data_IF_347857039866
#
_entry.id   IF_347857039866
#
_cell.length_a   1.000
_cell.length_b   1.000
_cell.length_c   1.000
_cell.angle_alpha   90.00
_cell.angle_beta   90.00
_cell.angle_gamma   90.00
#
_symmetry.space_group_name_H-M   'P 1'
#
loop_
_entity.id
_entity.type
_entity.pdbx_description
1 polymer ?
#
# COMPACT_ATOMS: atom_id res chain seq x y z
N UNK A 1 -10.48 -9.94 -2.25
CA UNK A 1 -10.13 -8.29 -2.15
C UNK A 1 -11.00 -7.15 -2.08
N UNK A 2 -10.99 -6.43 -1.21
CA UNK A 2 -12.23 -5.23 -0.84
C UNK A 2 -11.22 -4.09 -0.94
N UNK A 3 -12.10 -2.72 -1.76
CA UNK A 3 -11.08 -1.67 -2.07
C UNK A 3 -12.14 -0.82 -1.90
N UNK A 4 -12.89 0.40 -1.38
CA UNK A 4 -13.29 1.22 -1.40
C UNK A 4 -12.57 2.69 -1.64
N UNK A 5 -12.48 3.47 -2.31
CA UNK A 5 -11.21 4.34 -2.70
C UNK A 5 -11.98 5.45 -2.58
N UNK A 6 -12.31 5.30 -0.79
CA UNK A 6 -12.80 6.66 -0.60
C UNK A 6 -12.08 7.88 0.37
N UNK A 7 -11.30 9.31 -0.32
CA UNK A 7 -11.00 9.59 1.00
C UNK A 7 -11.48 9.99 2.59
N UNK A 8 -10.77 9.71 3.66
CA UNK A 8 -11.50 9.86 4.79
C UNK A 8 -11.86 8.56 5.27
N UNK A 9 -11.24 7.45 5.04
CA UNK A 9 -11.95 6.28 5.52
C UNK A 9 -12.66 5.31 4.70
N UNK A 10 -12.07 5.00 3.23
CA UNK A 10 -12.85 4.11 2.41
C UNK A 10 -11.98 2.82 2.75
N UNK A 11 -12.91 1.66 2.88
CA UNK A 11 -11.66 0.43 3.69
C UNK A 11 -10.95 -0.58 2.61
N UNK A 12 -9.95 -1.16 2.96
CA UNK A 12 -9.11 -1.97 2.43
C UNK A 12 -9.28 -3.22 3.08
N UNK A 13 -9.61 -4.30 2.37
CA UNK A 13 -9.30 -5.87 2.83
C UNK A 13 -8.28 -6.22 1.58
N UNK A 14 -7.48 -6.77 2.03
CA UNK A 14 -6.61 -8.00 0.75
C UNK A 14 -6.19 -8.69 2.02
N UNK A 15 -5.18 -9.96 0.99
CA UNK A 15 -4.31 -11.30 1.44
C UNK A 15 -3.76 -10.98 0.59
N UNK A 16 -2.49 -11.43 1.48
CA UNK A 16 -1.39 -10.94 0.65
C UNK A 16 -0.93 -12.40 0.69
N UNK A 17 -0.58 -13.16 -0.43
CA UNK A 17 -0.06 -14.86 -0.40
C UNK A 17 1.14 -14.58 -1.31
N UNK A 18 2.04 -15.50 -0.33
CA UNK A 18 3.39 -15.80 -0.84
C UNK A 18 3.49 -17.17 -1.68
N UNK A 19 4.52 -17.68 -2.01
CA UNK A 19 4.93 -18.73 -2.98
C UNK A 19 5.11 -19.63 -2.37
N UNK A 20 4.89 -20.00 -1.01
CA UNK A 20 4.73 -21.50 -0.50
C UNK A 20 3.21 -21.37 0.09
N UNK A 21 2.45 -20.86 -0.30
CA UNK A 21 1.02 -20.76 -0.20
C UNK A 21 0.71 -20.21 1.14
N UNK A 22 1.54 -19.23 1.70
CA UNK A 22 1.42 -18.40 2.90
C UNK A 22 0.29 -17.35 2.69
N UNK A 23 -1.13 -16.86 3.57
CA UNK A 23 -1.94 -16.45 3.42
C UNK A 23 -1.47 -15.14 4.33
N UNK A 24 -1.52 -13.77 4.19
CA UNK A 24 -1.25 -13.00 5.26
C UNK A 24 -2.52 -11.52 4.99
N UNK A 25 -3.82 -11.96 5.87
CA UNK A 25 -4.73 -11.20 5.57
C UNK A 25 -4.04 -9.19 5.83
N UNK A 26 -4.76 -8.93 5.05
CA UNK A 26 -4.84 -7.02 5.26
C UNK A 26 -5.47 -6.26 5.30
N UNK A 27 -6.06 -5.28 6.40
CA UNK A 27 -7.26 -4.57 6.64
C UNK A 27 -6.64 -2.97 7.02
N UNK A 28 -7.34 -2.22 6.03
CA UNK A 28 -6.54 -1.08 6.64
C UNK A 28 -7.89 0.28 6.34
N UNK A 29 -7.25 1.31 6.35
CA UNK A 29 -8.55 2.66 5.50
C UNK A 29 -7.46 3.44 4.43
N UNK A 30 -8.33 4.08 3.71
CA UNK A 30 -7.54 4.71 2.77
C UNK A 30 -8.17 6.66 3.36
N UNK A 31 -6.78 7.09 3.85
CA UNK A 31 -6.65 8.33 4.43
C UNK A 31 -6.75 9.49 2.99
N UNK A 32 -6.30 9.66 1.85
CA UNK A 32 -5.99 10.69 1.17
C UNK A 32 -6.41 9.32 -0.51
N UNK A 33 -7.04 10.37 -1.20
CA UNK A 33 -7.45 9.66 -2.74
C UNK A 33 -7.30 11.00 -3.38
N UNK A 34 -6.38 10.89 -4.28
CA UNK A 34 -6.37 12.33 -5.20
C UNK A 34 -6.09 10.92 -6.54
N UNK A 35 -6.70 11.18 -7.35
CA UNK A 35 -7.36 10.51 -8.88
C UNK A 35 -5.90 10.64 -9.54
N UNK A 36 -5.35 9.85 -10.16
CA UNK A 36 -4.10 9.53 -10.82
C UNK A 36 -3.15 10.72 -10.12
N UNK A 37 -2.54 10.90 -9.28
CA UNK A 37 -1.66 11.48 -8.43
C UNK A 37 -1.17 11.33 -7.04
N UNK A 38 -2.45 10.88 -5.97
CA UNK A 38 -1.94 10.21 -4.89
C UNK A 38 -2.62 9.46 -4.07
N UNK A 39 -2.81 8.16 -3.55
CA UNK A 39 -3.07 7.28 -2.61
C UNK A 39 -2.28 7.16 -1.25
N UNK A 40 -2.70 7.77 -0.50
CA UNK A 40 -2.32 7.61 0.89
C UNK A 40 -3.58 6.30 2.08
N UNK A 41 -2.81 5.17 2.71
CA UNK A 41 -3.54 4.49 3.16
C UNK A 41 -2.58 4.19 4.54
N UNK A 42 -3.83 3.44 5.78
CA UNK A 42 -2.91 2.99 6.90
C UNK A 42 -3.91 1.83 7.20
N UNK A 43 -2.91 0.69 8.19
CA UNK A 43 -3.39 -0.29 9.03
C UNK A 43 -3.87 0.32 10.31
N UNK A 44 -3.60 1.37 10.36
CA UNK A 44 -3.97 1.82 12.07
C UNK A 44 -5.39 2.05 12.10
N UNK A 45 -6.45 1.91 11.03
CA UNK A 45 -7.70 1.87 11.58
C UNK A 45 -8.19 0.45 10.45
N UNK A 46 -9.66 0.04 11.00
CA UNK A 46 -10.88 -0.50 10.26
C UNK A 46 -11.67 0.57 9.68
N UNK A 47 -12.30 -0.08 8.85
CA UNK A 47 -13.73 0.50 8.74
C UNK A 47 -14.44 1.35 9.45
N UNK A 48 -15.10 2.55 9.62
CA UNK A 48 -15.71 3.44 10.54
C UNK A 48 -14.48 3.72 11.60
N UNK A 49 -13.33 4.00 11.30
CA UNK A 49 -12.42 4.71 11.93
C UNK A 49 -12.23 4.00 13.62
N UNK A 50 -12.37 2.76 13.20
CA UNK A 50 -12.26 1.62 14.42
C UNK A 50 -10.41 1.53 14.58
N UNK A 51 -10.15 1.91 15.79
CA UNK A 51 -8.65 1.62 16.27
C UNK A 51 -8.12 0.14 15.58
N UNK A 52 -7.41 -0.10 14.64
CA UNK A 52 -6.95 -1.74 14.43
C UNK A 52 -5.97 -2.43 15.68
N UNK A 53 -5.55 -3.81 16.34
CA UNK A 53 -5.10 -3.96 17.28
C UNK A 53 -3.42 -3.66 17.27
N UNK A 54 -2.83 -3.40 16.11
CA UNK A 54 -1.58 -2.99 15.88
C UNK A 54 -1.48 -2.16 15.16
N UNK A 55 -0.93 -0.87 15.06
CA UNK A 55 -0.53 0.23 13.63
C UNK A 55 0.53 0.01 13.39
N UNK A 56 0.84 -0.26 12.42
CA UNK A 56 1.53 -0.84 11.80
C UNK A 56 2.52 0.31 10.83
N UNK A 57 1.95 0.68 9.72
CA UNK A 57 2.39 1.78 8.89
C UNK A 57 1.55 2.83 8.20
N UNK A 58 1.84 3.68 7.48
CA UNK A 58 0.99 4.54 7.37
C UNK A 58 2.01 4.39 5.13
N UNK A 59 0.97 4.37 4.23
CA UNK A 59 1.84 3.76 3.14
C UNK A 59 1.19 5.12 2.52
N UNK A 60 1.97 5.86 1.44
CA UNK A 60 1.86 6.45 0.36
C UNK A 60 2.43 6.57 -0.93
N UNK A 61 1.64 6.12 -1.92
CA UNK A 61 1.67 5.82 -3.24
C UNK A 61 1.57 7.01 -4.10
N UNK A 62 2.85 7.93 -4.95
CA UNK A 62 2.50 9.04 -5.65
C UNK A 62 2.86 8.50 -7.00
N UNK A 63 1.83 9.57 -7.67
CA UNK A 63 1.78 9.05 -9.18
C UNK A 63 2.36 10.74 -9.64
N UNK A 64 3.32 10.84 -10.80
CA UNK A 64 4.08 12.02 -11.61
C UNK A 64 4.37 12.13 -12.86
N UNK A 65 3.95 12.58 -13.83
CA UNK A 65 4.82 12.76 -15.15
C UNK A 65 6.17 12.61 -15.29
N UNK A 66 6.28 11.52 -15.92
CA UNK A 66 8.18 11.28 -16.32
C UNK A 66 8.14 12.15 -17.34
N UNK A 67 10.04 12.68 -17.29
CA UNK A 67 10.36 12.93 -18.44
C UNK A 67 10.15 12.06 -19.73
N UNK A 68 10.06 12.48 -20.98
CA UNK A 68 10.31 11.91 -21.82
C UNK A 68 8.68 11.33 -21.82
N UNK A 69 7.22 11.17 -21.46
CA UNK A 69 6.49 10.80 -21.33
C UNK A 69 6.45 9.61 -19.98
N UNK A 70 5.29 8.69 -19.65
CA UNK A 70 5.17 7.94 -19.09
C UNK A 70 4.68 8.37 -17.68
N UNK A 71 4.99 7.52 -16.38
CA UNK A 71 4.59 7.87 -14.72
C UNK A 71 5.79 7.76 -13.90
N UNK A 72 6.02 8.74 -13.66
CA UNK A 72 6.68 8.05 -12.33
C UNK A 72 5.99 7.42 -10.99
N UNK A 73 6.35 6.64 -10.51
CA UNK A 73 5.78 5.59 -9.61
C UNK A 73 6.91 5.82 -8.55
N UNK A 74 6.30 6.11 -6.98
CA UNK A 74 6.96 6.57 -5.82
C UNK A 74 5.84 5.54 -4.49
N UNK A 75 6.20 4.83 -4.20
CA UNK A 75 6.01 4.37 -2.95
C UNK A 75 6.65 4.60 -1.41
N UNK A 76 6.25 4.87 -0.88
CA UNK A 76 6.84 5.81 0.61
C UNK A 76 5.70 4.80 1.82
N UNK A 77 6.59 3.67 3.02
CA UNK A 77 5.72 3.64 3.92
C UNK A 77 6.57 4.26 4.78
N UNK A 78 5.76 4.95 6.13
CA UNK A 78 6.25 5.14 7.29
C UNK A 78 5.95 4.49 8.40
N UNK A 79 6.91 4.60 9.21
CA UNK A 79 6.09 3.60 10.65
C UNK A 79 6.60 4.45 11.95
N UNK A 80 5.43 4.10 12.78
CA UNK A 80 5.66 4.41 14.03
C UNK A 80 6.78 4.84 14.77
N UNK A 81 8.02 3.44 14.90
CA UNK A 81 9.18 3.79 15.27
C UNK A 81 10.25 3.34 14.46
N UNK A 82 11.40 2.85 14.92
CA UNK A 82 12.36 2.38 14.19
C UNK A 82 12.44 0.65 14.38
N UNK A 83 11.68 0.40 15.27
CA UNK A 83 11.23 -1.22 15.26
C UNK A 83 10.31 -1.88 14.24
N UNK A 84 9.72 -1.15 13.79
CA UNK A 84 8.38 -1.71 12.64
C UNK A 84 9.56 -1.40 11.73
N UNK A 85 10.24 -0.20 11.36
CA UNK A 85 10.60 -0.16 10.20
C UNK A 85 11.89 -0.94 10.05
N UNK A 86 12.73 -1.59 11.03
CA UNK A 86 13.35 -2.44 10.51
C UNK A 86 12.88 -3.84 10.65
N UNK A 87 11.78 -4.17 11.45
CA UNK A 87 11.16 -5.58 11.25
C UNK A 87 10.46 -5.79 9.45
N UNK A 88 9.55 -4.31 9.05
CA UNK A 88 9.17 -4.25 7.90
C UNK A 88 10.17 -4.76 6.83
N UNK A 89 11.42 -3.76 6.97
CA UNK A 89 12.48 -4.46 6.31
C UNK A 89 13.23 -5.82 6.01
N UNK A 90 13.09 -6.46 7.27
CA UNK A 90 13.25 -7.60 7.77
C UNK A 90 12.15 -8.66 6.74
N UNK A 91 10.89 -8.09 6.71
CA UNK A 91 9.98 -9.18 5.99
C UNK A 91 10.53 -8.67 4.51
N UNK A 92 11.48 -8.54 3.73
CA UNK A 92 11.37 -8.06 2.04
C UNK A 92 11.09 -6.96 1.67
N UNK A 93 10.81 -5.60 2.29
CA UNK A 93 9.94 -4.81 2.08
C UNK A 93 10.15 -4.43 0.72
N UNK A 94 11.84 -3.64 0.60
CA UNK A 94 12.11 -3.49 -0.57
C UNK A 94 11.95 -4.67 -2.29
N UNK A 95 12.44 -5.86 -1.36
CA UNK A 95 11.70 -6.69 -2.25
C UNK A 95 10.55 -6.88 -2.66
N UNK A 96 9.30 -6.99 -2.01
CA UNK A 96 8.25 -7.55 -1.86
C UNK A 96 7.51 -5.76 -2.89
N UNK A 97 7.97 -4.99 -2.46
CA UNK A 97 7.53 -3.70 -3.08
C UNK A 97 7.69 -3.40 -4.69
N UNK A 98 8.84 -4.24 -5.09
CA UNK A 98 9.58 -4.02 -6.16
C UNK A 98 9.08 -5.04 -7.02
N UNK A 99 8.35 -6.34 -6.65
CA UNK A 99 7.36 -7.63 -6.94
C UNK A 99 6.19 -6.60 -7.35
N UNK A 100 5.79 -6.13 -6.33
CA UNK A 100 4.57 -5.41 -6.88
C UNK A 100 3.95 -4.24 -7.52
N UNK A 101 5.30 -3.43 -7.88
CA UNK A 101 5.33 -2.81 -8.38
C UNK A 101 5.46 -3.34 -10.25
N UNK A 102 5.90 -3.95 -10.14
CA UNK A 102 6.71 -4.93 -11.27
C UNK A 102 5.24 -5.46 -12.20
N UNK A 103 4.39 -6.70 -11.20
CA UNK A 103 3.16 -6.58 -11.31
C UNK A 103 2.01 -5.47 -11.91
N UNK A 104 2.14 -4.38 -10.92
CA UNK A 104 1.43 -3.33 -11.60
C UNK A 104 2.21 -2.65 -13.07
N UNK A 105 3.34 -2.56 -13.51
CA UNK A 105 3.17 -2.23 -14.84
C UNK A 105 3.09 -3.45 -16.13
N UNK A 106 3.29 -4.43 -15.49
CA UNK A 106 2.99 -5.95 -16.40
C UNK A 106 0.85 -5.07 -16.77
N UNK A 107 0.12 -5.27 -15.37
CA UNK A 107 -0.95 -4.69 -15.88
C UNK A 107 -1.44 -3.63 -16.64
N UNK A 108 -0.64 -2.49 -16.60
CA UNK A 108 -0.79 -1.11 -17.10
C UNK A 108 -0.82 -0.65 -17.99
N UNK A 109 0.41 -2.27 -18.63
CA UNK A 109 0.60 -1.88 -20.15
C UNK A 109 -0.54 -2.78 -20.94
N UNK A 110 -2.05 -3.64 -19.91
CA UNK A 110 -2.60 -4.72 -21.01
C UNK A 110 -3.85 -3.75 -21.00
N UNK A 111 -4.09 -2.30 -20.50
CA UNK A 111 -4.77 -1.50 -20.11
C UNK A 111 -5.23 -0.37 -21.25
#
# INVERSE_FOLDING_TARGET
>A
MTVDLRSGGGASRMTLCGPGGESFPNQGVYLQVEEGKRLVFTDAFTSAWRPSGKAFMVSEILLSDAPGGGTLYKAVARHWNAEDRAEHEKMGFHHGWGIAADQLEALAKTL
#
